data_IF_578898638881
#
_entry.id   IF_578898638881
#
_cell.length_a   1.000
_cell.length_b   1.000
_cell.length_c   1.000
_cell.angle_alpha   90.00
_cell.angle_beta   90.00
_cell.angle_gamma   90.00
#
_symmetry.space_group_name_H-M   'P 1'
#
loop_
_entity.id
_entity.type
_entity.pdbx_description
1 polymer ?
#
# COMPACT_ATOMS: atom_id res chain seq x y z
N UNK A 1 -3.75 55.90 -26.12
CA UNK A 1 -4.65 54.97 -25.12
C UNK A 1 -4.20 53.68 -26.07
N UNK A 2 -3.54 52.52 -26.13
CA UNK A 2 -3.77 51.29 -26.02
C UNK A 2 -2.78 50.41 -24.96
N UNK A 3 -3.40 50.05 -23.48
CA UNK A 3 -3.35 49.35 -22.62
C UNK A 3 -3.32 48.30 -22.80
N UNK A 4 -1.91 47.45 -22.25
CA UNK A 4 -1.51 46.30 -21.82
C UNK A 4 -2.54 45.30 -21.97
N UNK A 5 -2.09 44.01 -23.02
CA UNK A 5 -2.18 42.83 -22.74
C UNK A 5 -1.34 41.51 -22.98
N UNK A 6 -0.44 42.27 -22.35
CA UNK A 6 0.91 41.12 -21.92
C UNK A 6 0.99 40.89 -20.79
N UNK A 7 -0.24 40.17 -20.83
CA UNK A 7 -0.96 39.55 -19.09
C UNK A 7 -1.96 38.20 -19.49
N UNK A 8 -1.52 37.41 -20.03
CA UNK A 8 -2.84 36.13 -20.72
C UNK A 8 -1.60 34.89 -20.74
N UNK A 9 -0.35 34.65 -20.54
CA UNK A 9 0.36 33.55 -20.28
C UNK A 9 0.69 33.04 -19.35
N UNK A 10 -0.02 33.37 -18.17
CA UNK A 10 0.56 33.26 -16.57
C UNK A 10 -0.25 32.68 -15.73
N UNK A 11 -1.75 32.48 -15.88
CA UNK A 11 -2.50 31.66 -15.30
C UNK A 11 -2.80 30.17 -15.65
N UNK A 12 -2.72 29.60 -16.45
CA UNK A 12 -2.58 28.50 -17.18
C UNK A 12 -1.73 27.14 -16.09
N UNK A 13 -0.96 27.99 -15.58
CA UNK A 13 0.28 26.68 -14.81
C UNK A 13 0.34 26.38 -13.66
N UNK A 14 -1.54 26.59 -12.92
CA UNK A 14 -1.63 26.63 -11.50
C UNK A 14 -2.76 25.04 -11.23
N UNK A 15 -2.54 24.54 -12.52
CA UNK A 15 -3.64 23.28 -12.10
C UNK A 15 -3.13 21.94 -11.72
N UNK A 16 -1.68 21.46 -11.60
CA UNK A 16 -0.68 20.58 -10.88
C UNK A 16 -0.45 20.03 -10.21
N UNK A 17 -1.17 20.82 -9.10
CA UNK A 17 -0.61 20.17 -7.47
C UNK A 17 -2.01 19.41 -6.80
N UNK A 18 -2.58 19.07 -7.37
CA UNK A 18 -3.84 18.17 -6.72
C UNK A 18 -3.23 16.59 -6.39
N UNK A 19 -2.63 15.73 -7.01
CA UNK A 19 -2.45 14.34 -6.98
C UNK A 19 -1.44 13.59 -5.89
N UNK A 20 -0.76 14.20 -5.23
CA UNK A 20 0.63 13.66 -4.47
C UNK A 20 0.12 13.21 -2.67
N UNK A 21 -1.26 13.23 -2.38
CA UNK A 21 -1.58 13.31 -0.91
C UNK A 21 -1.11 12.21 -0.74
N UNK A 22 -2.01 10.58 -1.90
CA UNK A 22 -2.49 8.85 -1.87
C UNK A 22 -0.97 8.81 -1.64
N UNK A 23 -0.05 9.03 -2.29
CA UNK A 23 1.37 8.62 -2.84
C UNK A 23 2.06 8.54 -1.32
N UNK A 24 1.90 9.75 -0.95
CA UNK A 24 3.06 10.19 0.48
C UNK A 24 2.20 9.43 1.51
N UNK A 25 1.15 8.68 1.43
CA UNK A 25 0.43 8.43 2.65
C UNK A 25 1.27 6.57 2.48
N UNK A 26 1.26 5.83 1.23
CA UNK A 26 1.33 4.85 0.38
C UNK A 26 3.29 4.65 1.30
N UNK A 27 3.91 5.44 0.57
CA UNK A 27 5.04 5.73 1.07
C UNK A 27 5.65 5.26 2.53
N UNK A 28 4.68 6.63 3.53
CA UNK A 28 5.08 6.17 4.56
C UNK A 28 4.91 5.08 5.34
N UNK A 29 3.48 4.18 4.99
CA UNK A 29 3.37 2.93 5.79
C UNK A 29 4.30 1.55 4.89
N UNK A 30 4.74 1.95 3.77
CA UNK A 30 5.42 0.82 3.01
C UNK A 30 6.63 0.38 3.88
N UNK A 31 7.52 0.88 4.18
CA UNK A 31 8.36 0.14 5.07
C UNK A 31 8.24 -0.71 6.24
N UNK A 32 7.09 -0.21 6.99
CA UNK A 32 6.23 -0.94 7.93
C UNK A 32 5.52 -2.42 7.32
N UNK A 33 4.89 -2.06 6.26
CA UNK A 33 4.83 -3.25 5.51
C UNK A 33 5.56 -4.53 5.46
N UNK A 34 6.63 -4.05 4.65
CA UNK A 34 7.54 -4.71 4.23
C UNK A 34 8.34 -5.49 5.52
N UNK A 35 8.63 -4.99 6.64
CA UNK A 35 8.97 -5.10 7.74
C UNK A 35 8.08 -6.63 8.55
N UNK A 36 7.26 -6.22 8.68
CA UNK A 36 5.90 -7.80 8.68
C UNK A 36 5.36 -8.89 7.92
N UNK A 37 5.63 -8.48 6.53
CA UNK A 37 5.93 -9.44 5.79
C UNK A 37 7.18 -10.06 5.81
N UNK A 38 8.47 -9.53 5.73
CA UNK A 38 9.60 -9.75 6.31
C UNK A 38 9.70 -10.87 7.06
N UNK A 39 9.33 -10.62 8.40
CA UNK A 39 9.14 -11.55 9.77
C UNK A 39 8.72 -12.66 9.29
N UNK A 40 7.59 -12.42 8.97
CA UNK A 40 6.66 -13.81 9.01
C UNK A 40 7.29 -15.08 7.22
N UNK A 41 7.72 -14.22 6.22
CA UNK A 41 8.43 -15.20 4.75
C UNK A 41 9.64 -15.76 5.79
N UNK A 42 10.43 -14.82 6.61
CA UNK A 42 11.65 -15.59 6.99
C UNK A 42 11.30 -16.88 8.15
N UNK A 43 10.00 -16.56 9.08
CA UNK A 43 9.33 -17.76 9.66
C UNK A 43 8.92 -18.77 9.31
N UNK A 44 7.46 -18.91 7.66
CA UNK A 44 7.53 -19.39 7.23
C UNK A 44 7.98 -20.37 6.47
N UNK A 45 9.00 -19.62 5.83
CA UNK A 45 9.96 -20.58 4.74
C UNK A 45 11.15 -20.70 5.68
N UNK A 46 11.35 -21.05 7.00
CA UNK A 46 12.45 -20.83 7.49
C UNK A 46 13.66 -20.58 7.20
N UNK A 47 13.68 -19.20 6.52
CA UNK A 47 14.77 -18.61 5.51
C UNK A 47 14.95 -17.22 5.89
N UNK A 48 16.46 -17.05 6.93
CA UNK A 48 16.60 -15.92 7.47
C UNK A 48 17.11 -14.83 6.39
N UNK A 49 17.49 -15.65 5.07
CA UNK A 49 17.60 -14.39 3.53
C UNK A 49 16.51 -14.24 2.92
N UNK A 50 15.46 -14.98 3.31
CA UNK A 50 14.29 -14.24 2.95
C UNK A 50 14.05 -12.97 2.33
N UNK A 51 13.56 -12.28 1.36
CA UNK A 51 13.99 -11.00 0.66
C UNK A 51 12.41 -10.92 0.41
N UNK A 52 12.24 -9.86 0.57
CA UNK A 52 10.67 -9.19 0.32
C UNK A 52 10.37 -7.58 -0.60
N UNK A 53 9.59 -8.13 -1.22
CA UNK A 53 9.89 -6.62 -2.27
C UNK A 53 7.65 -6.15 -2.66
N UNK A 54 7.55 -5.02 -2.87
CA UNK A 54 5.93 -4.73 -2.98
C UNK A 54 5.85 -5.05 -4.49
N UNK A 55 4.80 -5.49 -4.64
CA UNK A 55 4.06 -6.03 -5.81
C UNK A 55 3.05 -5.16 -6.08
N UNK A 56 2.02 -4.58 -5.66
CA UNK A 56 1.17 -3.94 -5.54
C UNK A 56 1.31 -2.69 -4.57
N UNK A 57 0.57 -1.82 -4.01
CA UNK A 57 0.20 -0.95 -3.16
C UNK A 57 -1.04 0.21 -3.62
N UNK A 58 -2.15 0.28 -2.80
CA UNK A 58 -3.23 0.28 -3.09
C UNK A 58 -4.08 0.73 -1.49
N UNK A 59 -4.72 2.12 -1.51
CA UNK A 59 -5.35 2.96 -0.84
C UNK A 59 -7.09 2.30 -0.68
N UNK A 60 -7.64 1.54 0.59
CA UNK A 60 -8.44 1.83 0.23
C UNK A 60 -9.33 2.30 1.16
N UNK A 61 -10.72 2.90 0.21
CA UNK A 61 -11.57 3.30 0.77
C UNK A 61 -12.11 3.13 2.34
N UNK A 62 -12.35 4.21 3.11
CA UNK A 62 -13.08 3.47 4.10
C UNK A 62 -14.74 3.43 3.93
N UNK A 63 -14.86 2.02 4.19
CA UNK A 63 -16.39 1.17 4.38
C UNK A 63 -17.12 1.91 5.07
N UNK A 64 -17.13 3.18 5.98
CA UNK A 64 -18.71 4.16 6.20
C UNK A 64 -17.46 5.48 6.36
N UNK A 65 -18.72 6.08 6.01
CA UNK A 65 -18.77 7.70 5.75
C UNK A 65 -18.03 7.99 6.84
N UNK A 66 -16.48 8.31 6.58
CA UNK A 66 -15.81 9.72 7.38
C UNK A 66 -14.89 8.38 7.93
N UNK A 67 -15.28 7.37 7.72
CA UNK A 67 -14.14 6.21 8.06
C UNK A 67 -12.67 6.62 7.57
N UNK A 68 -11.65 5.79 8.45
CA UNK A 68 -10.12 5.29 8.33
C UNK A 68 -10.37 5.14 6.78
N UNK A 69 -9.05 5.85 5.78
CA UNK A 69 -8.41 4.72 4.26
C UNK A 69 -7.43 3.45 5.18
N UNK A 70 -7.16 3.07 4.33
CA UNK A 70 -6.23 2.22 4.97
C UNK A 70 -5.29 1.75 3.67
N UNK A 71 -4.13 1.73 3.70
CA UNK A 71 -2.99 1.04 2.44
C UNK A 71 -3.39 -0.34 2.47
N UNK A 72 -3.54 -0.93 1.60
CA UNK A 72 -2.80 -2.53 1.52
C UNK A 72 -1.41 -2.57 0.56
N UNK A 73 -0.88 -3.29 1.08
CA UNK A 73 0.54 -3.69 0.39
C UNK A 73 0.08 -5.16 -0.02
N UNK A 74 0.99 -5.66 -1.46
CA UNK A 74 1.28 -6.90 -2.10
C UNK A 74 1.89 -6.90 -2.02
N UNK A 75 2.95 -8.12 -1.53
CA UNK A 75 4.52 -8.18 -1.13
C UNK A 75 4.61 -9.36 -1.49
N UNK A 76 5.23 -9.91 -2.10
CA UNK A 76 6.23 -10.99 -2.66
C UNK A 76 7.25 -11.37 -1.86
N UNK A 77 7.51 -12.30 -1.38
CA UNK A 77 8.65 -12.93 -1.29
C UNK A 77 9.34 -13.87 -1.34
N UNK A 78 10.99 -14.26 -1.41
CA UNK A 78 11.70 -15.28 -2.40
C UNK A 78 12.86 -15.22 -1.22
N UNK A 79 13.32 -16.45 -1.05
CA UNK A 79 14.26 -16.88 -0.09
C UNK A 79 14.26 -18.05 -0.30
N UNK A 80 15.22 -19.21 0.02
CA UNK A 80 16.01 -20.53 -0.12
C UNK A 80 15.24 -20.96 -0.77
N UNK A 81 14.73 -20.91 -2.07
CA UNK A 81 14.30 -22.10 -3.39
C UNK A 81 12.68 -21.59 -3.09
N UNK A 82 11.82 -20.73 -2.04
CA UNK A 82 10.59 -20.92 -1.71
C UNK A 82 10.37 -19.13 -2.35
N UNK A 83 8.90 -19.09 -2.98
CA UNK A 83 8.12 -17.82 -2.85
C UNK A 83 7.22 -17.81 -2.46
N UNK A 84 6.37 -16.68 -1.63
CA UNK A 84 5.26 -16.51 -1.54
C UNK A 84 4.99 -14.97 -1.12
N UNK A 85 3.65 -14.89 -1.15
CA UNK A 85 2.99 -13.35 -1.68
C UNK A 85 1.82 -13.25 -0.39
N UNK A 86 2.19 -12.23 0.20
CA UNK A 86 2.07 -11.59 1.67
C UNK A 86 1.07 -9.98 1.51
N UNK A 87 -0.18 -10.81 1.83
CA UNK A 87 -0.50 -9.53 1.81
C UNK A 87 -1.06 -8.26 3.00
N UNK A 88 -0.47 -6.77 3.15
CA UNK A 88 -0.54 -6.27 4.59
C UNK A 88 -1.28 -5.17 4.54
N UNK A 89 -2.34 -4.65 5.49
CA UNK A 89 -2.91 -3.78 5.60
C UNK A 89 -2.59 -2.84 6.76
N UNK A 90 -2.08 -1.65 6.59
CA UNK A 90 -1.74 -0.81 7.25
C UNK A 90 -2.76 0.36 7.28
N UNK A 91 -3.52 0.78 8.43
CA UNK A 91 -4.59 1.85 9.14
C UNK A 91 -4.25 3.20 8.92
N UNK A 92 -4.92 4.44 8.22
CA UNK A 92 -4.29 5.21 8.16
C UNK A 92 -4.00 6.57 9.38
N UNK A 93 -4.61 6.12 10.33
CA UNK A 93 -4.85 6.62 12.03
C UNK A 93 -3.46 6.07 12.99
N UNK A 94 -3.64 4.78 12.51
CA UNK A 94 -2.37 3.88 13.55
C UNK A 94 -1.26 3.39 12.77
N UNK A 95 -0.02 3.22 13.69
CA UNK A 95 0.73 2.48 12.93
C UNK A 95 1.30 1.26 12.77
N UNK A 96 0.71 0.32 13.09
CA UNK A 96 0.12 -0.78 13.49
C UNK A 96 -0.05 -1.56 12.21
N UNK A 97 0.97 -2.08 11.23
CA UNK A 97 0.41 -2.86 9.96
C UNK A 97 0.41 -4.19 10.17
N UNK A 98 -0.65 -5.01 9.67
CA UNK A 98 -1.06 -6.91 9.80
C UNK A 98 -1.07 -7.68 8.89
N UNK A 99 -0.55 -8.42 8.68
CA UNK A 99 -0.92 -9.63 7.13
C UNK A 99 -2.06 -10.19 7.53
N UNK A 100 -2.57 -10.55 6.37
CA UNK A 100 -4.25 -10.77 5.84
C UNK A 100 -4.04 -12.10 5.81
N UNK A 101 -3.07 -12.54 6.50
CA UNK A 101 -2.76 -14.39 5.63
C UNK A 101 -3.16 -15.05 6.73
N UNK A 102 -3.14 -15.04 8.28
CA UNK A 102 -3.36 -15.54 9.29
C UNK A 102 -3.43 -14.61 10.33
N UNK A 103 -4.93 -13.92 10.46
CA UNK A 103 -5.53 -13.65 11.55
C UNK A 103 -6.23 -12.24 11.32
N UNK A 104 -7.53 -12.90 10.84
CA UNK A 104 -8.83 -12.15 10.75
C UNK A 104 -9.33 -11.65 12.15
N UNK A 105 -9.49 -10.47 12.60
CA UNK A 105 -10.20 -9.96 13.50
C UNK A 105 -11.54 -10.31 13.68
N UNK A 106 -11.96 -10.21 11.89
CA UNK A 106 -12.99 -9.82 11.55
C UNK A 106 -13.16 -10.92 9.98
N UNK A 107 -13.57 -11.82 10.24
CA UNK A 107 -13.57 -12.86 9.35
C UNK A 107 -14.50 -12.73 8.19
N UNK A 108 -13.81 -12.11 6.92
CA UNK A 108 -14.35 -12.57 5.44
C UNK A 108 -13.04 -12.75 4.35
N UNK A 109 -12.00 -13.80 4.70
CA UNK A 109 -11.39 -14.75 3.96
C UNK A 109 -12.43 -15.51 2.45
N UNK A 110 -13.16 -14.51 1.90
CA UNK A 110 -13.25 -15.06 0.46
C UNK A 110 -12.26 -14.78 -0.41
N UNK A 111 -11.76 -14.23 -0.10
CA UNK A 111 -10.30 -13.57 -1.64
C UNK A 111 -9.31 -14.66 -1.98
N UNK A 112 -8.86 -15.74 -1.31
CA UNK A 112 -7.45 -16.38 -1.43
C UNK A 112 -7.89 -17.78 -2.16
N UNK A 113 -9.06 -18.10 -2.73
CA UNK A 113 -9.04 -19.62 -3.24
C UNK A 113 -9.00 -19.90 -4.67
N UNK A 114 -9.12 -18.82 -5.59
CA UNK A 114 -9.71 -18.53 -6.77
C UNK A 114 -8.59 -18.95 -7.52
N UNK A 115 -7.28 -18.68 -7.46
CA UNK A 115 -5.98 -19.12 -7.95
C UNK A 115 -5.04 -20.43 -8.08
N UNK A 116 -5.65 -20.82 -7.65
CA UNK A 116 -5.34 -22.68 -7.36
C UNK A 116 -5.99 -23.82 -8.03
N UNK A 117 -6.87 -23.09 -9.46
CA UNK A 117 -6.43 -24.01 -10.52
C UNK A 117 -5.95 -23.98 -11.65
#
# INVERSE_FOLDING_TARGET
MAKSFIFLPFIALWFLTGCQTTQQFLDKKEPKALQVAQSRAQFEMNCPDATVTVISKDVLPPIVFGGVERAQFTIGAEGCGKRGTYTVICPGKQDNCWDVSRGDPYGTSEGGRLLQR
#
